data_IF_411612959371
#
_entry.id   IF_411612959371
#
_cell.length_a   1.000
_cell.length_b   1.000
_cell.length_c   1.000
_cell.angle_alpha   90.00
_cell.angle_beta   90.00
_cell.angle_gamma   90.00
#
_symmetry.space_group_name_H-M   'P 1'
#
loop_
_entity.id
_entity.type
_entity.pdbx_description
1 polymer ?
#
# COMPACT_ATOMS: atom_id res chain seq x y z
N UNK A 1 19.46 -4.31 -25.69
CA UNK A 1 19.26 -2.77 -25.20
C UNK A 1 17.71 -2.75 -25.74
N UNK A 2 17.43 -2.87 -26.85
CA UNK A 2 15.71 -2.52 -26.77
C UNK A 2 14.90 -3.10 -26.06
N UNK A 3 15.16 -4.74 -26.06
CA UNK A 3 14.39 -5.57 -24.86
C UNK A 3 14.24 -4.96 -23.07
N UNK A 4 15.55 -4.51 -23.47
CA UNK A 4 15.32 -3.85 -21.85
C UNK A 4 15.04 -2.57 -21.26
N UNK A 5 15.07 -1.67 -22.32
CA UNK A 5 14.39 -0.39 -22.50
C UNK A 5 12.19 -0.61 -21.97
N UNK A 6 12.17 -1.98 -23.51
CA UNK A 6 10.65 -2.42 -23.17
C UNK A 6 10.49 -2.49 -21.74
N UNK A 7 11.06 -3.26 -21.18
CA UNK A 7 10.57 -3.89 -20.04
C UNK A 7 10.50 -2.72 -18.39
N UNK A 8 11.20 -1.89 -19.33
CA UNK A 8 11.71 -0.82 -17.92
C UNK A 8 10.31 0.30 -18.11
N UNK A 9 9.95 0.31 -19.21
CA UNK A 9 8.91 0.83 -19.53
C UNK A 9 7.50 0.57 -19.32
N UNK A 10 7.43 -0.98 -19.52
CA UNK A 10 6.22 -1.67 -18.46
C UNK A 10 5.94 -1.65 -16.99
N UNK A 11 7.29 -1.60 -16.49
CA UNK A 11 7.52 -1.42 -15.19
C UNK A 11 7.13 -0.08 -14.73
N UNK A 12 7.45 1.28 -15.21
CA UNK A 12 7.45 2.23 -15.35
C UNK A 12 5.82 2.49 -15.44
N UNK A 13 5.06 2.29 -16.33
CA UNK A 13 3.77 2.40 -16.20
C UNK A 13 2.91 1.28 -15.38
N UNK A 14 3.00 0.41 -14.73
CA UNK A 14 2.89 -0.13 -13.84
C UNK A 14 2.43 0.22 -12.61
N UNK A 15 3.69 1.21 -11.66
CA UNK A 15 3.74 2.25 -10.73
C UNK A 15 3.25 3.05 -11.05
N UNK A 16 3.07 3.79 -12.06
CA UNK A 16 2.17 5.02 -12.47
C UNK A 16 0.49 4.48 -12.30
N UNK A 17 0.13 3.85 -12.70
CA UNK A 17 -1.18 2.73 -12.77
C UNK A 17 -1.27 2.44 -10.88
N UNK A 18 -0.33 1.98 -10.57
CA UNK A 18 -0.56 1.67 -8.90
C UNK A 18 -0.89 3.00 -7.85
N UNK A 19 0.24 3.92 -8.60
CA UNK A 19 0.33 5.51 -7.92
C UNK A 19 -1.40 6.27 -7.82
N UNK A 20 -1.62 5.95 -9.16
CA UNK A 20 -3.22 6.45 -9.64
C UNK A 20 -4.43 5.87 -8.46
N UNK A 21 -4.37 4.89 -7.90
CA UNK A 21 -4.97 4.12 -7.43
C UNK A 21 -5.13 4.09 -6.12
N UNK A 22 -4.12 4.94 -5.40
CA UNK A 22 -3.98 5.56 -4.03
C UNK A 22 -5.09 6.36 -3.65
N UNK A 23 -5.43 7.49 -4.61
CA UNK A 23 -6.07 8.50 -4.19
C UNK A 23 -7.62 7.90 -4.53
N UNK A 24 -7.98 6.91 -5.68
CA UNK A 24 -8.86 6.69 -6.03
C UNK A 24 -9.66 6.04 -5.13
N UNK A 25 -8.42 4.67 -4.59
CA UNK A 25 -9.11 4.32 -3.02
C UNK A 25 -9.50 4.49 -2.25
N UNK A 26 -8.56 5.79 -1.72
CA UNK A 26 -8.77 6.42 -0.10
C UNK A 26 -10.29 7.05 -0.41
N UNK A 27 -10.85 7.46 -1.62
CA UNK A 27 -12.12 8.22 -2.10
C UNK A 27 -13.43 7.54 -2.29
N UNK A 28 -13.15 6.23 -2.59
CA UNK A 28 -13.91 5.03 -2.14
C UNK A 28 -13.91 4.71 -0.82
N UNK A 29 -13.01 4.26 -0.27
CA UNK A 29 -12.97 4.21 1.00
C UNK A 29 -13.71 5.08 2.06
N UNK A 30 -13.08 5.95 2.42
CA UNK A 30 -13.80 7.27 2.93
C UNK A 30 -15.44 7.59 2.33
N UNK A 31 -15.57 7.21 1.23
CA UNK A 31 -17.36 7.43 1.15
C UNK A 31 -17.98 6.13 1.75
N UNK A 32 -17.20 4.93 1.50
CA UNK A 32 -17.86 3.98 2.24
C UNK A 32 -17.97 4.02 3.63
N UNK A 33 -16.99 4.57 4.50
CA UNK A 33 -17.02 5.10 5.79
C UNK A 33 -17.78 5.72 6.18
N UNK A 34 -18.51 6.91 5.32
CA UNK A 34 -19.40 7.68 5.53
C UNK A 34 -20.71 7.34 5.97
N UNK A 35 -20.94 6.56 4.37
CA UNK A 35 -22.16 5.58 4.35
C UNK A 35 -22.51 4.62 5.10
N UNK A 36 -21.55 3.90 6.07
CA UNK A 36 -21.73 3.25 7.07
C UNK A 36 -21.68 3.73 8.03
N UNK A 37 -21.34 5.02 8.35
CA UNK A 37 -20.87 5.81 9.75
C UNK A 37 -19.85 5.05 10.61
N UNK A 38 -19.38 4.02 9.91
CA UNK A 38 -18.35 3.28 10.56
C UNK A 38 -17.15 3.30 10.14
N UNK A 39 -15.68 4.07 9.91
CA UNK A 39 -14.72 4.18 9.24
C UNK A 39 -13.60 2.94 9.38
N UNK A 40 -13.86 1.88 10.55
CA UNK A 40 -13.26 1.13 10.67
C UNK A 40 -13.58 -0.16 9.91
N UNK A 41 -15.24 -0.43 10.36
CA UNK A 41 -15.50 -1.55 9.25
C UNK A 41 -15.29 -0.98 7.78
N UNK A 42 -15.33 0.00 7.18
CA UNK A 42 -15.18 0.16 5.90
C UNK A 42 -13.68 -0.24 5.68
N UNK A 43 -12.60 0.25 6.28
CA UNK A 43 -11.62 -0.56 6.68
C UNK A 43 -11.13 -1.56 6.22
N UNK A 44 -11.54 -2.40 7.48
CA UNK A 44 -12.31 -3.82 7.41
C UNK A 44 -11.94 -4.65 6.25
N UNK A 45 -13.06 -3.67 5.36
CA UNK A 45 -14.12 -4.85 4.17
C UNK A 45 -12.78 -4.21 2.99
N UNK A 46 -12.60 -3.25 2.84
CA UNK A 46 -11.17 -3.04 1.84
C UNK A 46 -9.70 -3.93 2.53
N UNK A 47 -9.40 -4.14 3.09
CA UNK A 47 -8.61 -4.92 3.86
C UNK A 47 -8.34 -6.32 3.32
N UNK A 48 -10.28 -6.64 3.71
CA UNK A 48 -10.56 -7.82 3.42
C UNK A 48 -10.54 -8.28 2.32
N UNK A 49 -10.98 -7.53 1.05
CA UNK A 49 -10.96 -7.54 -0.40
C UNK A 49 -9.53 -7.48 -0.92
N UNK A 50 -8.78 -6.62 -0.57
CA UNK A 50 -7.37 -6.99 -0.71
C UNK A 50 -6.63 -7.94 -0.62
N UNK A 51 -6.51 -8.70 1.39
CA UNK A 51 -6.31 -10.50 1.16
C UNK A 51 -6.48 -11.21 -0.04
N UNK A 52 -8.14 -11.16 -0.24
CA UNK A 52 -9.12 -12.26 -0.74
C UNK A 52 -7.80 -12.22 -2.37
N UNK A 53 -8.17 -10.49 -2.79
CA UNK A 53 -7.28 -10.74 -4.37
C UNK A 53 -6.02 -11.35 -4.76
N UNK A 54 -5.06 -10.67 -3.11
CA UNK A 54 -3.41 -11.19 -2.99
C UNK A 54 -3.77 -12.69 -3.08
N UNK A 55 -4.99 -13.26 -2.56
CA UNK A 55 -4.66 -14.74 -2.19
C UNK A 55 -5.03 -15.42 -3.37
N UNK A 56 -5.99 -14.78 -4.36
CA UNK A 56 -6.34 -15.35 -5.73
C UNK A 56 -4.95 -15.21 -6.27
N UNK A 57 -4.17 -14.29 -6.12
CA UNK A 57 -2.66 -14.44 -6.99
C UNK A 57 -1.95 -15.24 -6.89
N UNK A 58 -1.75 -15.70 -5.76
CA UNK A 58 -1.12 -17.19 -5.00
C UNK A 58 -1.39 -17.87 -5.73
N UNK A 59 -2.37 -18.39 -5.98
CA UNK A 59 -3.70 -19.46 -6.66
C UNK A 59 -2.62 -20.40 -7.92
N UNK A 60 -2.08 -20.97 -7.48
CA UNK A 60 -1.30 -22.04 -9.12
C UNK A 60 0.49 -22.13 -9.25
N UNK A 61 0.66 -20.91 -7.58
CA UNK A 61 2.25 -20.72 -7.73
C UNK A 61 2.76 -21.78 -6.09
N UNK A 62 4.20 -21.69 -6.26
CA UNK A 62 4.53 -22.86 -5.02
C UNK A 62 4.83 -21.70 -4.08
N UNK A 63 4.27 -22.05 -2.88
CA UNK A 63 4.38 -20.83 -1.44
C UNK A 63 5.77 -21.25 -0.97
N UNK A 64 6.43 -20.32 -0.37
CA UNK A 64 7.97 -20.60 0.49
C UNK A 64 7.53 -21.72 1.40
N UNK A 65 7.91 -22.15 1.81
CA UNK A 65 8.56 -23.27 3.16
C UNK A 65 8.18 -22.44 4.41
N UNK A 66 7.55 -23.01 5.41
CA UNK A 66 6.91 -22.59 6.66
C UNK A 66 8.44 -21.94 7.79
N UNK A 67 9.19 -22.24 7.35
CA UNK A 67 11.03 -22.30 7.91
C UNK A 67 11.64 -21.31 7.10
N UNK A 68 11.35 -20.89 6.14
CA UNK A 68 11.57 -19.52 5.17
C UNK A 68 11.04 -18.20 6.39
N UNK A 69 9.55 -18.45 6.66
CA UNK A 69 8.85 -17.19 7.33
C UNK A 69 9.21 -16.83 8.76
N UNK A 70 9.79 -18.07 9.01
CA UNK A 70 10.34 -17.92 10.25
C UNK A 70 11.93 -17.74 10.77
N UNK A 71 12.67 -17.71 9.20
CA UNK A 71 14.36 -16.76 9.29
C UNK A 71 13.94 -15.36 9.34
N UNK A 72 12.71 -15.31 7.93
CA UNK A 72 12.81 -13.34 8.23
C UNK A 72 12.76 -12.80 9.43
N UNK A 73 13.41 -11.62 9.16
CA UNK A 73 13.43 -10.63 10.44
C UNK A 73 12.38 -9.86 10.39
N UNK A 74 11.73 -9.74 12.05
CA UNK A 74 10.17 -9.75 12.22
C UNK A 74 9.76 -8.19 11.20
N UNK A 75 10.61 -7.39 11.00
CA UNK A 75 10.25 -5.97 10.31
C UNK A 75 10.09 -5.87 9.33
N UNK A 76 10.02 -6.64 8.52
CA UNK A 76 9.15 -6.53 7.02
C UNK A 76 8.19 -7.18 7.25
N UNK A 77 7.54 -7.68 7.75
CA UNK A 77 6.24 -8.33 8.11
C UNK A 77 5.44 -6.39 8.56
N UNK A 78 6.18 -5.71 8.84
CA UNK A 78 5.71 -4.45 9.47
C UNK A 78 4.83 -3.58 8.69
N UNK A 79 4.81 -4.54 7.06
CA UNK A 79 4.39 -3.45 6.36
C UNK A 79 3.08 -3.35 6.03
N UNK A 80 2.31 -4.12 6.41
CA UNK A 80 0.74 -4.51 6.64
C UNK A 80 0.19 -3.60 7.61
N UNK A 81 1.22 -3.62 8.92
CA UNK A 81 0.61 -2.30 9.73
C UNK A 81 0.63 -0.98 8.92
N UNK A 82 1.49 -0.65 8.29
CA UNK A 82 1.76 0.56 7.69
C UNK A 82 0.53 0.78 6.88
N UNK A 83 0.24 -0.05 5.82
CA UNK A 83 -0.71 -0.03 5.01
C UNK A 83 -2.62 -0.47 5.90
N UNK A 84 -2.33 -0.78 6.94
CA UNK A 84 -3.98 -0.12 7.99
C UNK A 84 -3.92 0.50 8.39
N UNK A 85 -2.89 0.78 8.98
CA UNK A 85 -2.59 2.73 9.62
C UNK A 85 -3.13 3.65 9.00
N UNK A 86 -2.25 3.58 7.18
CA UNK A 86 -3.22 4.66 6.26
C UNK A 86 -4.17 4.42 5.81
N UNK A 87 -4.96 3.05 5.47
CA UNK A 87 -6.36 3.28 5.44
C UNK A 87 -7.39 3.68 6.64
N UNK A 88 -7.48 3.42 7.80
CA UNK A 88 -7.83 3.57 8.68
C UNK A 88 -8.15 5.32 9.05
N UNK A 89 -6.77 6.15 9.15
CA UNK A 89 -6.71 6.75 9.22
C UNK A 89 -7.30 8.19 7.98
N UNK A 90 -7.29 7.14 6.34
CA UNK A 90 -8.08 8.10 5.04
C UNK A 90 -9.31 8.34 5.53
N UNK A 91 -9.62 6.88 5.81
CA UNK A 91 -11.10 6.44 5.79
C UNK A 91 -11.81 7.66 6.90
N UNK A 92 -11.05 7.64 8.03
CA UNK A 92 -11.79 9.23 9.06
C UNK A 92 -11.57 10.21 8.75
N UNK A 93 -10.26 10.61 8.31
CA UNK A 93 -10.06 11.73 8.44
C UNK A 93 -10.20 12.28 6.98
N UNK A 94 -10.56 11.79 5.80
CA UNK A 94 -10.51 12.49 4.09
C UNK A 94 -11.81 13.19 3.89
N UNK A 95 -12.35 12.82 4.90
CA UNK A 95 -13.82 13.12 4.57
C UNK A 95 -14.33 14.47 5.21
N UNK A 96 -13.35 14.69 6.45
CA UNK A 96 -13.36 16.12 7.07
C UNK A 96 -12.78 16.93 6.73
N UNK A 97 -11.29 16.88 6.02
CA UNK A 97 -10.67 17.69 5.47
C UNK A 97 -10.87 18.05 3.65
N UNK A 98 -11.54 17.28 3.31
CA UNK A 98 -11.56 16.71 1.89
C UNK A 98 -10.38 16.37 1.03
N UNK A 99 -11.03 15.05 0.46
CA UNK A 99 -9.91 13.95 -0.20
C UNK A 99 -8.28 14.21 -1.00
N UNK A 100 -8.81 15.78 -1.39
CA UNK A 100 -7.23 16.19 -2.24
C UNK A 100 -6.02 16.58 -0.91
N UNK A 101 -6.81 17.50 0.33
CA UNK A 101 -5.87 17.77 1.12
C UNK A 101 -5.52 16.51 1.80
N UNK A 102 -6.45 15.45 2.16
CA UNK A 102 -5.72 14.44 2.67
C UNK A 102 -4.75 14.04 1.65
N UNK A 103 -4.46 13.37 0.86
CA UNK A 103 -4.36 12.98 -0.44
C UNK A 103 -2.07 13.75 -0.27
N UNK A 104 -2.78 14.65 -0.65
CA UNK A 104 -1.65 16.19 -0.35
C UNK A 104 -0.81 15.59 0.87
N UNK A 105 -1.46 15.72 2.10
CA UNK A 105 -0.65 15.74 3.36
C UNK A 105 0.18 14.23 3.06
N UNK A 106 -0.27 12.87 2.43
CA UNK A 106 0.14 11.48 2.54
C UNK A 106 1.69 11.41 1.75
N UNK A 107 1.18 12.50 0.28
CA UNK A 107 2.13 12.60 -0.51
C UNK A 107 3.27 13.25 0.13
N UNK A 108 2.95 14.21 0.85
CA UNK A 108 4.16 14.91 1.09
C UNK A 108 4.67 13.84 2.61
N UNK A 109 4.17 13.07 3.40
CA UNK A 109 4.79 11.98 4.20
C UNK A 109 5.41 11.16 3.35
N UNK A 110 5.28 10.54 2.33
CA UNK A 110 6.11 9.39 1.63
C UNK A 110 6.95 9.87 0.97
N UNK A 111 7.05 11.43 0.68
CA UNK A 111 8.47 11.73 0.01
C UNK A 111 9.46 11.85 1.07
N UNK A 112 8.50 12.54 2.09
CA UNK A 112 9.55 12.79 3.41
C UNK A 112 10.54 10.98 3.67
N UNK A 113 9.67 10.28 4.05
CA UNK A 113 9.85 8.89 4.39
C UNK A 113 10.70 8.36 3.28
N UNK A 114 10.37 8.33 1.51
CA UNK A 114 11.64 8.04 0.91
C UNK A 114 12.56 8.88 1.01
N UNK A 115 13.15 9.91 0.89
CA UNK A 115 14.03 11.05 1.35
C UNK A 115 14.98 9.89 2.47
N UNK A 116 14.29 9.86 3.75
CA UNK A 116 14.28 9.07 4.69
C UNK A 116 15.59 7.70 4.55
N UNK A 117 14.55 6.93 3.83
CA UNK A 117 14.87 5.66 3.40
C UNK A 117 16.20 5.54 2.54
N UNK A 118 16.06 6.60 1.64
CA UNK A 118 17.29 6.58 0.78
C UNK A 118 18.74 6.94 1.86
N UNK A 119 18.41 8.13 2.54
CA UNK A 119 19.34 8.45 3.80
C UNK A 119 20.47 7.18 4.00
N UNK A 120 19.40 5.58 4.38
CA UNK A 120 19.69 5.30 5.47
C UNK A 120 19.62 3.88 4.92
N UNK A 121 19.83 3.89 3.27
CA UNK A 121 19.04 2.37 3.01
C UNK A 121 19.43 1.11 3.16
N UNK A 122 20.71 1.26 3.74
CA UNK A 122 21.79 0.01 4.12
C UNK A 122 20.45 -0.54 5.75
N UNK A 123 19.68 -0.43 6.05
CA UNK A 123 18.97 -0.86 7.40
C UNK A 123 18.09 -1.37 6.60
N UNK A 124 17.14 -0.56 5.69
CA UNK A 124 15.71 -1.57 5.18
C UNK A 124 16.27 -2.49 3.97
N UNK A 125 17.17 -2.32 3.57
CA UNK A 125 17.49 -3.70 2.31
C UNK A 125 18.71 -4.15 2.59
N UNK A 126 19.06 -5.13 3.35
CA UNK A 126 20.12 -5.91 3.18
C UNK A 126 20.16 -6.54 2.23
N UNK A 127 21.44 -6.69 0.90
CA UNK A 127 21.46 -7.22 0.05
C UNK A 127 22.43 -8.21 0.33
#
# INVERSE_FOLDING_TARGET
MAASVGMALVMGLVMIAAGMGIPVMAALNGGLGLRLGNPVAASSLLLSLALLVSLVFTLGRPLPAAAQFAATPPHYFMGGFFVAFYILSITWIAPKIGIGNAIFLVLCGQIAASALIDLHHYFWTPS
#
